data_IF_800752938916
#
_entry.id   IF_800752938916
#
_cell.length_a   1.000
_cell.length_b   1.000
_cell.length_c   1.000
_cell.angle_alpha   90.00
_cell.angle_beta   90.00
_cell.angle_gamma   90.00
#
_symmetry.space_group_name_H-M   'P 1'
#
loop_
_entity.id
_entity.type
_entity.pdbx_description
1 polymer ?
#
# COMPACT_ATOMS: atom_id res chain seq x y z
N UNK A 1 26.60 -9.46 -7.27
CA UNK A 1 24.98 -9.86 -6.87
C UNK A 1 23.70 -10.57 -7.43
N UNK A 2 24.06 -11.85 -7.00
CA UNK A 2 22.59 -11.84 -8.42
C UNK A 2 21.33 -10.75 -8.12
N UNK A 3 20.63 -10.84 -9.25
CA UNK A 3 19.39 -10.17 -9.45
C UNK A 3 18.73 -10.44 -7.94
N UNK A 4 18.45 -12.46 -7.99
CA UNK A 4 17.63 -13.51 -7.63
C UNK A 4 17.72 -12.56 -6.51
N UNK A 5 19.25 -12.96 -5.35
CA UNK A 5 19.24 -12.68 -4.01
C UNK A 5 18.50 -11.19 -3.44
N UNK A 6 18.97 -10.20 -4.51
CA UNK A 6 18.50 -8.82 -3.53
C UNK A 6 17.08 -8.93 -3.55
N UNK A 7 16.29 -9.30 -4.64
CA UNK A 7 14.65 -9.48 -4.54
C UNK A 7 14.14 -10.55 -3.70
N UNK A 8 15.11 -11.60 -3.11
CA UNK A 8 14.53 -12.21 -2.43
C UNK A 8 14.70 -11.78 -0.90
N UNK A 9 16.17 -10.83 -0.40
CA UNK A 9 16.29 -10.40 0.92
C UNK A 9 15.43 -9.53 0.67
N UNK A 10 14.45 -8.51 -0.17
CA UNK A 10 13.31 -7.46 -0.23
C UNK A 10 12.46 -7.90 0.04
N UNK A 11 11.99 -9.41 -0.26
CA UNK A 11 10.60 -10.03 -0.26
C UNK A 11 10.67 -10.40 1.32
N UNK A 12 11.82 -11.12 1.68
CA UNK A 12 11.83 -11.45 3.26
C UNK A 12 11.35 -10.05 3.98
N UNK A 13 12.72 -8.94 3.97
CA UNK A 13 12.07 -7.74 4.80
C UNK A 13 10.86 -7.37 4.50
N UNK A 14 10.12 -7.17 3.22
CA UNK A 14 8.80 -6.57 3.16
C UNK A 14 7.73 -7.58 4.00
N UNK A 15 7.94 -8.98 3.55
CA UNK A 15 7.28 -9.75 4.89
C UNK A 15 7.29 -9.45 6.41
N UNK A 16 8.42 -9.68 6.48
CA UNK A 16 8.30 -9.02 8.07
C UNK A 16 7.68 -7.91 8.47
N UNK A 17 8.26 -7.07 7.84
CA UNK A 17 7.62 -5.47 8.02
C UNK A 17 6.18 -5.75 7.45
N UNK A 18 5.69 -6.41 6.86
CA UNK A 18 4.14 -6.54 6.60
C UNK A 18 3.23 -7.03 7.87
N UNK A 19 4.12 -8.47 8.25
CA UNK A 19 3.61 -9.41 9.79
C UNK A 19 3.93 -8.23 11.30
N UNK A 20 4.98 -7.32 11.30
CA UNK A 20 5.06 -6.52 12.15
C UNK A 20 4.25 -5.82 12.42
N UNK A 21 4.84 -4.51 11.55
CA UNK A 21 4.00 -3.07 11.38
C UNK A 21 3.04 -3.13 10.88
N UNK A 22 2.10 -3.90 9.78
CA UNK A 22 0.89 -4.17 9.95
C UNK A 22 -0.08 -4.50 11.17
N UNK A 23 0.49 -5.50 12.01
CA UNK A 23 -0.03 -5.30 13.31
C UNK A 23 -0.13 -4.56 14.37
N UNK A 24 0.97 -3.38 14.77
CA UNK A 24 0.78 -2.45 15.46
C UNK A 24 -0.26 -1.59 14.20
N UNK A 25 -0.07 -1.35 13.18
CA UNK A 25 -0.91 -0.42 12.44
C UNK A 25 -2.38 -0.92 13.05
N UNK A 26 -2.38 -2.23 12.61
CA UNK A 26 -4.22 -2.73 13.12
C UNK A 26 -4.74 -2.58 14.64
N UNK A 27 -3.40 -2.80 15.67
CA UNK A 27 -3.96 -2.22 17.14
C UNK A 27 -4.36 -0.27 16.80
N UNK A 28 -3.54 0.20 16.42
CA UNK A 28 -3.36 1.43 16.37
C UNK A 28 -4.79 2.26 15.99
N UNK A 29 -4.90 1.28 14.54
CA UNK A 29 -6.07 2.22 14.16
C UNK A 29 -7.74 1.12 14.47
N UNK A 30 -7.76 0.42 15.39
CA UNK A 30 -8.80 0.02 16.15
C UNK A 30 -9.42 -1.07 15.21
N UNK A 31 -8.61 -1.46 14.50
CA UNK A 31 -9.33 -2.15 12.87
C UNK A 31 -10.30 -3.49 13.56
N UNK A 32 -11.18 -3.55 13.43
CA UNK A 32 -12.58 -4.84 13.93
C UNK A 32 -13.27 -5.58 12.57
N UNK A 33 -12.42 -6.63 12.01
CA UNK A 33 -13.37 -7.26 11.05
C UNK A 33 -15.16 -7.51 10.96
N UNK A 34 -15.54 -7.07 12.54
CA UNK A 34 -16.64 -7.35 12.80
C UNK A 34 -18.14 -6.01 12.70
N UNK A 35 -16.77 -4.85 12.55
CA UNK A 35 -17.81 -3.73 12.35
C UNK A 35 -18.01 -3.19 10.71
N UNK A 36 -19.35 -2.95 9.76
CA UNK A 36 -19.87 -2.94 9.30
C UNK A 36 -19.00 -1.76 8.26
N UNK A 37 -18.64 -1.80 7.20
CA UNK A 37 -18.28 -0.52 6.59
C UNK A 37 -19.05 0.46 6.25
N UNK A 38 -18.73 2.16 6.19
CA UNK A 38 -19.68 2.73 6.21
C UNK A 38 -20.40 2.68 4.58
N UNK A 39 -19.82 2.16 3.12
CA UNK A 39 -20.47 1.47 2.41
C UNK A 39 -21.39 0.76 2.52
N UNK A 40 -21.57 0.02 3.57
CA UNK A 40 -22.94 -0.81 4.11
C UNK A 40 -24.12 -0.30 5.01
N UNK A 41 -23.47 0.50 6.04
CA UNK A 41 -24.29 1.53 6.89
C UNK A 41 -25.21 2.26 6.33
N UNK A 42 -23.90 3.10 5.60
CA UNK A 42 -24.43 4.15 5.15
C UNK A 42 -24.73 4.39 3.36
N UNK A 43 -25.62 3.16 2.86
CA UNK A 43 -25.65 2.99 1.53
C UNK A 43 -26.55 3.49 0.72
N UNK A 44 -26.46 4.96 0.30
CA UNK A 44 -27.56 5.62 -0.45
C UNK A 44 -27.33 5.24 -2.04
N UNK A 45 -26.79 4.79 -2.80
CA UNK A 45 -26.35 4.71 -3.75
C UNK A 45 -25.91 6.10 -4.95
N UNK A 46 -25.59 7.07 -4.02
CA UNK A 46 -24.34 7.93 -4.69
C UNK A 46 -23.09 7.69 -4.12
N UNK A 47 -22.87 8.26 -2.89
CA UNK A 47 -21.64 8.09 -2.53
C UNK A 47 -21.02 7.32 -1.69
N UNK A 48 -21.78 6.62 -0.94
CA UNK A 48 -21.91 4.80 -0.38
C UNK A 48 -23.06 4.14 -1.28
N UNK A 49 -21.92 2.96 -1.79
CA UNK A 49 -22.55 1.83 -2.33
C UNK A 49 -21.46 0.61 -2.13
N UNK A 50 -21.95 -0.87 -1.49
CA UNK A 50 -21.32 -2.12 -0.95
C UNK A 50 -20.70 -2.62 -2.27
N UNK A 51 -19.45 -3.05 -2.65
CA UNK A 51 -18.39 -3.29 -3.29
C UNK A 51 -17.70 -4.70 -2.76
N UNK A 52 -17.70 -6.07 -3.22
CA UNK A 52 -16.86 -7.25 -3.21
C UNK A 52 -15.34 -6.31 -3.30
N UNK A 53 -14.68 -6.66 -1.99
CA UNK A 53 -13.18 -6.19 -1.58
C UNK A 53 -12.06 -6.74 -2.22
N UNK A 54 -12.06 -7.81 -3.41
CA UNK A 54 -11.34 -8.00 -4.65
C UNK A 54 -10.99 -6.98 -5.86
N UNK A 55 -12.45 -6.39 -5.79
CA UNK A 55 -12.27 -5.40 -6.87
C UNK A 55 -11.31 -3.77 -6.19
N UNK A 56 -11.57 -3.49 -5.03
CA UNK A 56 -10.94 -2.30 -3.90
C UNK A 56 -9.28 -2.84 -4.58
N UNK A 57 -8.66 -3.90 -4.67
CA UNK A 57 -7.18 -3.78 -5.00
C UNK A 57 -6.50 -3.05 -5.67
N UNK A 58 -7.25 -3.34 -7.19
CA UNK A 58 -6.66 -1.99 -8.42
C UNK A 58 -5.93 -1.11 -7.83
N UNK A 59 -7.25 -0.11 -6.63
CA UNK A 59 -7.33 1.18 -6.21
C UNK A 59 -6.03 0.93 -5.30
N UNK A 60 -5.75 0.11 -4.57
CA UNK A 60 -5.05 0.55 -3.53
C UNK A 60 -3.50 0.03 -4.44
N UNK A 61 -3.82 -0.98 -4.85
CA UNK A 61 -2.37 -1.58 -5.50
C UNK A 61 -1.74 -0.27 -6.26
N UNK A 62 -2.25 0.55 -7.17
CA UNK A 62 -2.57 1.81 -7.89
C UNK A 62 -2.20 2.99 -6.82
N UNK A 63 -2.48 3.36 -5.67
CA UNK A 63 -2.10 4.44 -4.92
C UNK A 63 -0.92 3.91 -4.33
N UNK A 64 -0.45 2.67 -4.20
CA UNK A 64 0.91 2.34 -3.44
C UNK A 64 2.17 2.33 -4.73
N UNK A 65 1.45 1.77 -6.39
CA UNK A 65 2.46 1.80 -7.24
C UNK A 65 3.21 3.32 -7.71
N UNK A 66 2.36 4.25 -7.43
CA UNK A 66 2.42 5.99 -8.01
C UNK A 66 3.39 6.69 -7.02
N UNK A 67 3.70 5.95 -5.78
CA UNK A 67 4.65 6.67 -4.69
C UNK A 67 6.09 6.38 -5.62
N UNK A 68 6.40 5.19 -6.24
CA UNK A 68 7.57 4.85 -6.85
C UNK A 68 8.05 5.76 -7.87
N UNK A 69 7.06 6.22 -9.36
CA UNK A 69 7.93 6.99 -10.18
C UNK A 69 7.39 8.20 -9.94
N UNK A 70 7.26 8.44 -8.75
CA UNK A 70 7.65 9.95 -7.93
C UNK A 70 8.54 10.10 -7.26
N UNK A 71 9.35 9.30 -6.81
CA UNK A 71 10.17 9.76 -5.74
C UNK A 71 11.62 8.76 -5.97
N UNK A 72 11.61 8.11 -6.87
CA UNK A 72 12.44 7.46 -8.07
C UNK A 72 13.45 8.52 -8.40
N UNK A 73 12.40 9.59 -9.54
CA UNK A 73 13.57 11.03 -9.95
C UNK A 73 13.57 11.81 -9.21
N UNK A 74 13.07 12.32 -7.86
CA UNK A 74 13.80 13.00 -6.96
C UNK A 74 14.51 13.01 -6.64
N UNK A 75 14.89 10.95 -6.05
CA UNK A 75 16.03 10.94 -5.46
C UNK A 75 17.27 10.98 -6.59
N UNK A 76 16.95 10.62 -7.74
CA UNK A 76 17.56 10.67 -8.64
C UNK A 76 18.45 12.41 -8.91
N UNK A 77 17.24 13.22 -9.01
CA UNK A 77 18.03 14.39 -8.88
C UNK A 77 18.69 15.16 -7.47
N UNK A 78 17.82 14.48 -6.07
CA UNK A 78 18.77 14.80 -4.89
C UNK A 78 20.70 14.26 -5.40
N UNK A 79 20.97 12.78 -5.66
CA UNK A 79 21.73 12.08 -5.51
C UNK A 79 22.94 12.19 -6.81
N UNK A 80 22.43 12.87 -7.59
CA UNK A 80 23.30 13.26 -8.95
C UNK A 80 23.24 14.70 -9.46
N UNK A 81 22.50 15.30 -8.94
CA UNK A 81 22.00 16.84 -9.22
C UNK A 81 21.05 16.51 -10.39
N UNK A 82 20.98 17.77 -10.76
CA UNK A 82 19.17 17.94 -11.57
C UNK A 82 20.06 18.61 -13.10
N UNK A 83 21.46 18.76 -13.47
CA UNK A 83 22.10 19.35 -14.72
C UNK A 83 22.09 17.80 -15.00
N UNK A 84 22.38 17.43 -17.03
CA UNK A 84 23.10 16.64 -17.35
C UNK A 84 24.65 16.52 -17.27
#
# INVERSE_FOLDING_TARGET
MSMLAVVGACAVVLLIAYRVYGRVLARLLVLDPSRPTPAVEMADGVDYEPIEPKFLISQHFSAIAAAGPIVGPILAGIYFGWLP
#
